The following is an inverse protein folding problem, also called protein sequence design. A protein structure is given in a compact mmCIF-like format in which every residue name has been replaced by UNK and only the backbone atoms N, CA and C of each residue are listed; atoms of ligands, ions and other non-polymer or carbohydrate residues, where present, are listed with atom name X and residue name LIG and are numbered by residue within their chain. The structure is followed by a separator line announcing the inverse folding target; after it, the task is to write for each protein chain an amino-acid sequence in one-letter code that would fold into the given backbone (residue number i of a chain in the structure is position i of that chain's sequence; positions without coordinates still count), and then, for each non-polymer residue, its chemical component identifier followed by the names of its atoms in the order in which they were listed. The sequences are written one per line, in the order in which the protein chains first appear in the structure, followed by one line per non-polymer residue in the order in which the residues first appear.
data_IF_508647266156
#
_entry.id   IF_508647266156
#
_cell.length_a   1.000
_cell.length_b   1.000
_cell.length_c   1.000
_cell.angle_alpha   90.00
_cell.angle_beta   90.00
_cell.angle_gamma   90.00
#
_symmetry.space_group_name_H-M   'P 1'
#
loop_
_entity.id
_entity.type
_entity.pdbx_description
1 polymer ?
#
# COMPACT_ATOMS: atom_id res chain seq x y z
N UNK A 1 -1.29 -1.80 12.02
CA UNK A 1 -0.78 -3.01 12.04
C UNK A 1 -1.74 -3.87 13.14
N UNK A 2 -2.00 -5.01 12.37
CA UNK A 2 -2.69 -5.52 13.32
C UNK A 2 -1.87 -7.33 13.57
N UNK A 3 -1.85 -8.08 14.35
CA UNK A 3 -1.56 -9.43 14.48
C UNK A 3 -2.32 -10.31 14.44
N UNK A 4 -2.11 -11.29 13.19
CA UNK A 4 -2.97 -12.23 12.89
C UNK A 4 -2.82 -13.54 13.65
N UNK A 5 -4.09 -14.11 13.79
CA UNK A 5 -4.13 -15.10 14.57
C UNK A 5 -4.01 -16.76 13.72
N UNK A 6 -3.71 -17.74 14.51
CA UNK A 6 -3.20 -18.67 13.95
C UNK A 6 -4.34 -19.30 12.65
N UNK A 7 -5.34 -19.10 12.83
CA UNK A 7 -6.99 -19.36 12.43
C UNK A 7 -7.09 -18.35 11.50
N UNK A 8 -6.39 -17.19 11.03
CA UNK A 8 -7.22 -16.82 10.19
C UNK A 8 -5.63 -16.57 9.08
N UNK A 9 -4.99 -16.81 9.21
CA UNK A 9 -3.99 -17.56 8.38
C UNK A 9 -3.53 -17.98 7.09
N UNK A 10 -4.48 -18.56 6.92
CA UNK A 10 -4.77 -19.58 5.43
C UNK A 10 -5.57 -19.00 4.36
N UNK A 11 -6.44 -17.90 5.40
CA UNK A 11 -7.19 -16.55 4.37
C UNK A 11 -6.98 -15.33 4.08
N UNK A 12 -5.33 -15.24 4.63
CA UNK A 12 -4.74 -14.17 4.21
C UNK A 12 -4.68 -13.40 2.77
N UNK A 13 -4.49 -12.75 1.70
CA UNK A 13 -4.06 -12.32 0.95
C UNK A 13 -3.97 -10.93 0.74
N UNK A 14 -2.58 -10.26 0.78
CA UNK A 14 -1.99 -9.35 0.53
C UNK A 14 -3.12 -8.55 -1.03
N UNK A 15 -3.83 -7.13 -0.78
CA UNK A 15 -4.69 -6.68 -1.86
C UNK A 15 -3.95 -5.54 -1.71
N UNK A 16 -4.39 -4.88 -3.03
CA UNK A 16 -4.57 -3.74 -3.33
C UNK A 16 -5.73 -2.79 -2.66
N UNK A 17 -5.75 -1.65 -1.98
CA UNK A 17 -6.67 -1.26 -0.85
C UNK A 17 -7.56 -0.94 -1.71
N UNK A 18 -6.98 0.09 -2.19
CA UNK A 18 -7.52 1.34 -3.54
C UNK A 18 -6.42 1.28 -4.09
N UNK A 19 -6.31 0.94 -5.28
CA UNK A 19 -5.75 1.33 -6.25
C UNK A 19 -5.90 2.89 -6.38
N UNK A 20 -5.48 4.32 -6.04
CA UNK A 20 -6.19 5.29 -6.97
C UNK A 20 -5.65 5.30 -8.40
N UNK A 21 -5.60 4.37 -9.23
CA UNK A 21 -5.35 4.10 -10.84
C UNK A 21 -6.48 3.71 -11.59
N UNK A 22 -6.22 4.83 -12.58
CA UNK A 22 -6.83 5.43 -13.77
C UNK A 22 -8.30 4.81 -13.44
N UNK A 23 -9.28 5.94 -14.27
CA UNK A 23 -10.64 5.89 -14.26
C UNK A 23 -10.76 4.29 -14.97
N UNK A 24 -11.41 3.56 -14.54
CA UNK A 24 -12.43 2.28 -14.89
C UNK A 24 -12.64 2.21 -16.30
N UNK A 25 -12.00 2.82 -17.26
CA UNK A 25 -12.92 3.29 -18.69
C UNK A 25 -11.26 3.06 -19.49
N UNK A 26 -11.18 2.21 -20.68
CA UNK A 26 -10.95 2.28 -21.57
C UNK A 26 -12.14 3.84 -22.13
N UNK A 27 -11.32 4.42 -22.60
CA UNK A 27 -11.89 5.68 -23.21
C UNK A 27 -13.32 5.02 -23.99
N UNK A 28 -14.70 5.75 -23.36
CA UNK A 28 -15.73 5.06 -24.01
C UNK A 28 -15.58 5.64 -26.01
N UNK A 29 -15.36 4.23 -26.85
CA UNK A 29 -15.50 5.10 -28.00
C UNK A 29 -15.66 6.16 -28.65
N UNK A 30 -15.10 6.79 -29.15
CA UNK A 30 -15.60 8.60 -29.25
C UNK A 30 -16.76 8.39 -29.76
N UNK A 31 -18.33 8.47 -29.60
CA UNK A 31 -19.09 8.68 -29.88
C UNK A 31 -19.56 10.05 -30.69
N UNK A 32 -20.14 10.11 -31.62
CA UNK A 32 -20.29 11.32 -32.48
C UNK A 32 -20.77 12.64 -31.51
N UNK A 33 -21.52 12.27 -30.51
CA UNK A 33 -21.69 13.20 -29.66
C UNK A 33 -20.85 13.25 -28.39
N UNK A 34 -20.26 14.16 -28.44
CA UNK A 34 -18.89 14.71 -27.57
C UNK A 34 -19.71 14.75 -26.43
N UNK A 35 -21.08 15.54 -26.50
CA UNK A 35 -20.85 16.17 -25.35
C UNK A 35 -21.78 15.39 -23.87
N UNK A 36 -22.39 13.86 -24.79
CA UNK A 36 -22.66 12.77 -23.92
C UNK A 36 -21.61 12.56 -24.04
N UNK A 37 -20.16 11.91 -24.39
CA UNK A 37 -19.14 11.71 -24.09
C UNK A 37 -18.25 12.11 -22.94
N UNK A 38 -18.53 13.73 -22.47
CA UNK A 38 -18.00 14.34 -21.35
C UNK A 38 -18.48 13.98 -20.49
N UNK A 39 -19.75 14.06 -20.43
CA UNK A 39 -20.97 13.89 -19.44
C UNK A 39 -20.62 12.20 -18.93
N UNK A 40 -20.39 11.53 -19.42
CA UNK A 40 -20.67 9.82 -19.00
C UNK A 40 -18.70 9.95 -18.55
N UNK A 41 -17.99 10.53 -19.11
CA UNK A 41 -16.56 10.92 -18.13
C UNK A 41 -16.38 11.45 -17.40
N UNK A 42 -17.28 12.70 -17.03
CA UNK A 42 -17.28 12.74 -15.50
C UNK A 42 -18.14 12.30 -14.46
N UNK A 43 -19.16 11.45 -14.93
CA UNK A 43 -19.85 10.91 -14.23
C UNK A 43 -19.17 9.25 -13.56
N UNK A 44 -18.03 9.01 -14.36
CA UNK A 44 -17.52 7.80 -14.54
C UNK A 44 -16.17 8.51 -13.19
N UNK A 45 -15.68 9.46 -13.23
CA UNK A 45 -14.84 10.35 -12.73
C UNK A 45 -15.31 10.57 -11.35
N UNK A 46 -16.56 11.36 -11.07
CA UNK A 46 -17.28 11.20 -9.82
C UNK A 46 -17.65 9.56 -8.78
N UNK A 47 -17.55 8.82 -9.86
CA UNK A 47 -17.94 7.65 -9.35
C UNK A 47 -16.93 6.61 -8.60
N UNK A 48 -15.60 6.67 -9.41
CA UNK A 48 -14.00 6.16 -9.20
C UNK A 48 -14.14 7.01 -7.69
N UNK A 49 -14.44 8.10 -7.55
CA UNK A 49 -13.75 9.70 -6.63
C UNK A 49 -14.60 8.75 -5.13
N UNK A 50 -16.13 8.23 -5.48
CA UNK A 50 -16.77 7.57 -4.31
C UNK A 50 -16.31 6.72 -3.77
N UNK A 51 -15.81 5.67 -4.88
CA UNK A 51 -15.28 4.22 -4.66
C UNK A 51 -14.35 4.62 -3.70
N UNK A 52 -13.48 5.54 -4.07
CA UNK A 52 -12.32 5.51 -3.43
C UNK A 52 -12.31 5.49 -1.76
N UNK A 53 -13.28 6.97 -2.10
CA UNK A 53 -13.16 7.22 -0.33
C UNK A 53 -14.05 6.43 0.52
N UNK A 54 -15.38 5.58 0.00
CA UNK A 54 -15.63 4.56 0.94
C UNK A 54 -14.29 3.46 1.41
N UNK A 55 -13.35 2.69 0.08
CA UNK A 55 -12.93 2.30 0.17
C UNK A 55 -11.67 2.19 1.28
N UNK A 56 -11.23 3.48 1.17
CA UNK A 56 -10.15 4.34 2.17
C UNK A 56 -10.64 4.35 3.58
N UNK A 57 -11.90 4.42 3.49
CA UNK A 57 -12.61 4.88 5.03
C UNK A 57 -13.26 3.07 5.78
N UNK A 58 -13.37 2.36 5.07
CA UNK A 58 -13.70 0.78 5.08
C UNK A 58 -12.13 0.34 5.81
N UNK A 59 -11.03 0.76 5.01
CA UNK A 59 -10.23 -0.29 5.04
C UNK A 59 -8.97 0.95 6.27
N UNK A 60 -9.57 1.73 6.86
CA UNK A 60 -8.90 2.41 7.53
C UNK A 60 -7.79 3.46 6.89
N UNK A 61 -7.17 3.47 5.86
CA UNK A 61 -6.00 4.15 4.82
C UNK A 61 -6.43 5.63 5.80
N UNK A 62 -6.90 6.10 5.70
CA UNK A 62 -7.15 8.14 5.93
C UNK A 62 -6.72 7.97 7.09
N UNK A 63 -6.31 7.29 7.75
CA UNK A 63 -5.85 7.90 9.62
C UNK A 63 -4.17 6.97 9.52
N UNK A 64 -3.98 6.85 8.20
CA UNK A 64 -2.35 6.24 9.00
C UNK A 64 -1.42 7.45 9.04
N UNK A 65 -0.82 7.35 10.25
CA UNK A 65 0.47 8.26 10.78
C UNK A 65 1.52 7.94 9.27
N UNK A 66 2.18 9.27 9.47
CA UNK A 66 3.23 8.85 8.72
C UNK A 66 4.45 8.20 9.79
N UNK A 67 4.68 7.27 9.10
CA UNK A 67 6.22 6.59 9.83
C UNK A 67 7.09 6.46 9.20
N UNK A 68 8.44 6.67 9.59
CA UNK A 68 9.88 6.20 8.91
C UNK A 68 10.25 5.11 8.78
N UNK A 69 10.29 4.41 7.57
CA UNK A 69 10.28 3.07 7.78
C UNK A 69 11.50 3.17 6.70
N UNK A 70 11.77 1.41 6.86
CA UNK A 70 12.62 1.06 6.06
C UNK A 70 12.20 -0.18 5.09
N UNK A 71 12.15 -0.20 3.73
CA UNK A 71 11.38 -1.05 2.86
C UNK A 71 11.65 -1.64 1.52
N UNK A 72 11.65 -2.55 1.32
CA UNK A 72 12.41 -3.26 0.59
C UNK A 72 11.39 -4.28 -0.80
N UNK A 73 11.45 -5.14 -1.83
CA UNK A 73 10.27 -5.63 -2.52
C UNK A 73 10.39 -7.66 -1.63
N UNK A 74 11.22 -7.29 -0.75
CA UNK A 74 11.34 -8.56 0.02
C UNK A 74 10.82 -8.64 1.44
N UNK A 75 10.36 -7.28 2.03
CA UNK A 75 10.12 -6.67 3.01
C UNK A 75 10.27 -5.18 3.81
N UNK A 76 10.14 -5.11 4.84
CA UNK A 76 10.23 -4.49 5.81
C UNK A 76 10.69 -3.79 6.81
N UNK A 77 11.42 -2.89 7.87
CA UNK A 77 11.55 -2.71 9.33
C UNK A 77 11.30 -1.25 9.72
N UNK A 78 10.22 -1.28 10.71
CA UNK A 78 9.66 -0.07 11.27
C UNK A 78 10.19 -0.29 13.00
N UNK A 79 9.68 0.74 13.73
CA UNK A 79 9.57 1.14 14.98
C UNK A 79 7.90 0.81 15.67
N UNK A 80 8.22 0.34 16.54
CA UNK A 80 6.97 -0.61 17.36
C UNK A 80 7.05 0.15 18.42
N UNK A 81 5.98 0.53 18.98
CA UNK A 81 5.82 0.71 20.63
C UNK A 81 5.16 -1.23 21.36
N UNK A 82 5.08 -1.70 20.54
CA UNK A 82 4.66 -2.66 21.18
C UNK A 82 5.32 -4.25 20.75
N UNK A 83 5.54 -4.60 21.98
CA UNK A 83 6.18 -6.05 21.57
C UNK A 83 5.86 -7.14 20.61
N UNK A 84 6.42 -7.77 19.61
CA UNK A 84 6.05 -9.13 18.86
C UNK A 84 7.26 -10.09 19.04
N UNK A 85 6.90 -11.46 18.41
CA UNK A 85 7.92 -12.24 18.63
C UNK A 85 8.10 -12.46 17.10
N UNK A 86 9.02 -13.68 16.94
CA UNK A 86 9.74 -14.31 15.65
C UNK A 86 8.63 -15.11 15.40
N UNK A 87 8.33 -15.01 13.88
CA UNK A 87 7.19 -15.99 13.87
C UNK A 87 6.19 -15.42 13.57
N UNK A 88 5.61 -14.60 14.34
CA UNK A 88 4.52 -13.39 14.39
C UNK A 88 4.09 -13.01 12.76
N UNK A 89 3.20 -12.98 12.58
CA UNK A 89 2.00 -12.71 11.40
C UNK A 89 1.69 -11.39 11.16
N UNK A 90 1.98 -10.28 10.98
CA UNK A 90 1.51 -9.01 11.00
C UNK A 90 0.71 -8.61 9.85
N UNK A 91 -0.38 -7.82 9.87
CA UNK A 91 -1.24 -7.08 8.74
C UNK A 91 -0.70 -5.54 8.92
N UNK A 92 -0.19 -5.47 7.77
CA UNK A 92 0.40 -4.56 7.46
C UNK A 92 -0.26 -3.57 6.24
N UNK A 93 -1.14 -2.02 6.66
CA UNK A 93 -1.91 -1.24 5.94
C UNK A 93 -0.77 0.42 5.92
N UNK A 94 -0.46 0.24 4.22
CA UNK A 94 0.60 1.01 3.89
C UNK A 94 -0.06 2.51 2.56
N UNK A 95 0.25 3.32 2.54
CA UNK A 95 0.03 4.11 1.57
C UNK A 95 1.42 4.51 1.00
N UNK A 96 1.80 4.16 -0.41
CA UNK A 96 2.86 4.65 -0.89
C UNK A 96 2.46 5.76 -1.48
N UNK A 97 3.17 6.85 -1.37
CA UNK A 97 3.34 8.34 -1.87
C UNK A 97 3.84 8.29 -3.31
N UNK A 98 3.40 7.54 -4.29
CA UNK A 98 3.51 7.13 -5.67
C UNK A 98 2.54 8.71 -6.73
N UNK A 99 2.38 8.12 -8.01
CA UNK A 99 1.49 9.22 -8.48
C UNK A 99 1.43 8.27 -9.67
N UNK A 100 -0.13 7.80 -9.24
CA UNK A 100 -0.76 7.67 -8.37
C UNK A 100 -0.63 7.05 -7.05
N UNK A 101 -1.37 7.73 -5.72
CA UNK A 101 -1.00 6.48 -4.93
C UNK A 101 -1.31 5.77 -5.03
N UNK A 102 -0.39 4.78 -3.88
CA UNK A 102 -0.71 2.93 -3.89
C UNK A 102 -1.05 2.54 -2.47
N UNK A 103 -2.88 2.35 -2.08
CA UNK A 103 -2.86 2.25 -0.90
C UNK A 103 -2.94 0.48 -0.86
N UNK A 104 -2.15 -0.20 -0.02
CA UNK A 104 -2.25 -1.92 -0.42
C UNK A 104 -2.61 -2.09 1.64
N UNK A 105 -3.07 -3.44 1.71
CA UNK A 105 -2.72 -4.46 2.93
C UNK A 105 -1.55 -5.12 2.41
N UNK A 106 -0.63 -5.93 3.22
CA UNK A 106 0.19 -6.71 2.73
C UNK A 106 0.40 -7.70 4.27
N UNK A 107 0.95 -8.43 4.35
CA UNK A 107 1.32 -9.44 5.55
C UNK A 107 2.48 -9.83 5.60
N UNK A 108 3.46 -10.02 6.32
CA UNK A 108 4.35 -10.37 6.85
C UNK A 108 5.01 -11.24 8.02
N UNK A 109 5.62 -12.12 7.84
CA UNK A 109 6.31 -12.57 9.27
C UNK A 109 7.44 -11.61 9.87
N UNK A 110 7.24 -11.41 11.25
CA UNK A 110 8.58 -11.02 11.77
C UNK A 110 9.70 -12.00 11.81
N UNK A 111 10.94 -11.71 11.37
CA UNK A 111 11.97 -12.13 11.34
C UNK A 111 13.10 -11.97 12.19
N UNK A 112 12.85 -10.46 12.98
CA UNK A 112 13.96 -10.11 13.81
C UNK A 112 12.99 -8.82 14.67
N UNK A 113 13.44 -9.08 15.88
CA UNK A 113 12.64 -7.76 16.95
C UNK A 113 13.95 -7.38 17.77
N UNK A 114 14.73 -6.12 17.43
CA UNK A 114 15.51 -5.90 18.25
C UNK A 114 14.97 -4.78 19.19
N UNK A 115 15.34 -4.79 20.71
CA UNK A 115 14.78 -3.97 21.60
C UNK A 115 15.83 -2.66 21.87
N UNK A 116 15.33 -1.44 21.84
CA UNK A 116 15.55 -0.65 22.24
C UNK A 116 15.29 0.07 23.37
N UNK A 117 15.90 1.06 24.51
CA UNK A 117 15.70 1.50 25.73
C UNK A 117 14.37 1.76 25.46
N UNK A 118 13.56 2.46 24.85
CA UNK A 118 12.09 3.07 24.78
C UNK A 118 10.93 2.42 23.33
N UNK A 119 11.89 1.36 22.24
CA UNK A 119 11.15 0.80 21.62
C UNK A 119 11.58 -0.54 20.93
N UNK A 120 11.04 -0.76 19.80
CA UNK A 120 11.35 -2.50 19.39
C UNK A 120 11.31 -1.90 17.93
N UNK A 121 12.78 -2.33 17.30
CA UNK A 121 12.82 -2.45 16.03
C UNK A 121 12.27 -3.57 15.30
N UNK A 122 11.28 -4.03 14.48
CA UNK A 122 10.48 -5.19 13.69
C UNK A 122 11.12 -5.09 12.48
N UNK A 123 11.89 -6.46 11.93
CA UNK A 123 11.97 -6.61 11.18
C UNK A 123 11.15 -7.74 10.30
N UNK A 124 10.70 -7.58 9.02
CA UNK A 124 10.00 -8.96 8.60
C UNK A 124 9.87 -8.76 7.32
N UNK A 125 9.50 -10.22 6.74
CA UNK A 125 9.24 -10.31 5.10
C UNK A 125 7.83 -10.60 4.81
N UNK A 126 7.56 -10.19 3.79
CA UNK A 126 6.49 -10.50 3.22
C UNK A 126 6.19 -11.64 3.41
N UNK A 127 4.56 -11.92 3.11
CA UNK A 127 4.06 -13.53 2.68
C UNK A 127 3.11 -12.78 2.52
N UNK A 128 2.37 -13.78 1.21
CA UNK A 128 0.98 -13.97 0.95
C UNK A 128 1.13 -12.72 0.45
N UNK A 129 2.16 -12.36 -0.64
CA UNK A 129 1.96 -11.51 -1.50
C UNK A 129 2.41 -12.11 -3.10
N UNK A 130 1.68 -11.51 -4.34
CA UNK A 130 2.10 -11.88 -5.31
C UNK A 130 2.98 -11.01 -5.87
N UNK A 131 3.22 -11.29 -7.59
CA UNK A 131 4.32 -10.50 -8.31
C UNK A 131 3.87 -9.25 -8.67
N UNK A 132 2.90 -9.18 -8.97
CA UNK A 132 2.09 -7.64 -9.17
C UNK A 132 2.44 -6.98 -8.39
N UNK A 133 1.86 -7.25 -7.04
CA UNK A 133 2.02 -6.22 -5.65
C UNK A 133 3.04 -6.51 -5.65
N UNK A 134 4.10 -7.19 -5.37
CA UNK A 134 5.50 -6.84 -4.70
C UNK A 134 6.30 -5.58 -6.18
N UNK A 135 5.57 -5.85 -7.60
CA UNK A 135 6.43 -5.20 -8.33
C UNK A 135 5.92 -3.93 -7.93
N UNK A 136 4.87 -3.45 -7.53
CA UNK A 136 4.81 -2.03 -7.22
C UNK A 136 5.25 -1.72 -5.97
N UNK A 137 6.17 -2.50 -5.06
CA UNK A 137 6.56 -2.18 -3.99
C UNK A 137 8.00 -1.72 -4.29
N UNK A 138 8.50 -2.31 -5.20
CA UNK A 138 9.97 -2.25 -6.10
C UNK A 138 9.90 -1.09 -6.72
N UNK A 139 9.04 -1.00 -7.72
CA UNK A 139 8.83 0.48 -8.40
C UNK A 139 8.92 1.91 -7.47
N UNK A 140 8.27 1.64 -6.47
CA UNK A 140 8.23 2.68 -5.46
C UNK A 140 9.86 2.74 -4.62
N UNK A 141 10.40 1.76 -4.54
CA UNK A 141 11.55 1.58 -3.50
C UNK A 141 12.84 2.53 -4.87
N UNK A 142 12.77 2.18 -6.18
CA UNK A 142 13.48 2.43 -7.20
C UNK A 142 13.24 3.62 -7.43
N UNK A 143 12.27 4.30 -7.35
CA UNK A 143 11.45 5.84 -8.11
C UNK A 143 12.19 6.83 -6.73
N UNK A 144 12.05 6.30 -5.72
CA UNK A 144 12.31 7.15 -4.10
C UNK A 144 14.55 7.47 -4.33
N UNK A 145 14.40 5.49 -4.56
CA UNK A 145 15.93 6.17 -4.44
C UNK A 145 16.96 6.94 -5.22
N UNK A 146 16.18 7.17 -6.81
CA UNK A 146 16.56 7.79 -7.88
C UNK A 146 16.26 9.12 -7.51
N UNK A 147 15.41 9.65 -6.65
CA UNK A 147 14.91 11.17 -6.13
C UNK A 147 15.87 11.61 -5.53
N UNK A 148 16.08 10.60 -4.42
CA UNK A 148 17.22 10.63 -3.24
C UNK A 148 18.63 10.93 -3.76
N UNK A 149 18.88 10.38 -5.03
CA UNK A 149 20.15 10.69 -5.76
C UNK A 149 20.21 12.07 -6.17
N UNK A 150 19.19 12.28 -7.19
CA UNK A 150 18.72 13.42 -7.66
C UNK A 150 18.98 15.21 -6.74
N UNK A 151 18.62 14.69 -5.94
CA UNK A 151 18.79 15.64 -4.29
C UNK A 151 19.80 15.79 -3.63
N UNK A 152 20.77 14.64 -3.90
CA UNK A 152 22.15 14.60 -3.31
C UNK A 152 23.33 15.35 -4.57
N UNK A 153 22.99 15.88 -5.62
CA UNK A 153 23.73 16.14 -6.61
C UNK A 153 23.32 17.88 -6.91
N UNK A 154 22.52 18.18 -6.03
CA UNK A 154 21.91 19.86 -6.08
C UNK A 154 22.86 20.71 -4.97
#
# INVERSE_FOLDING_TARGET
MRQITPEERPDIQSRISAQAFLPLMHALPDHEDKVLSDWLNQLNTKLDTILNLLTYEKDGIHALPFVKTNISGGGMSFASTRPHAEGDILELKMLLPMQPPVAMITYGEVTTVEKTDDSFTIGLIFTAIDEELRDEIIRFVFKTQRDMLREKHK
#
